data_IF_765820361740
#
_entry.id   IF_765820361740
#
_cell.length_a   1.000
_cell.length_b   1.000
_cell.length_c   1.000
_cell.angle_alpha   90.00
_cell.angle_beta   90.00
_cell.angle_gamma   90.00
#
_symmetry.space_group_name_H-M   'P 1'
#
loop_
_entity.id
_entity.type
_entity.pdbx_description
1 polymer ?
#
# COMPACT_ATOMS: atom_id res chain seq x y z
N UNK A 1 -3.82 -8.76 -1.53
CA UNK A 1 -4.43 -7.59 -0.63
C UNK A 1 -4.55 -8.40 0.60
N UNK A 2 -5.02 -7.37 1.55
CA UNK A 2 -5.01 -7.96 3.26
C UNK A 2 -6.32 -7.64 3.39
N UNK A 3 -7.38 -6.73 2.60
CA UNK A 3 -8.55 -6.60 2.41
C UNK A 3 -9.39 -7.48 1.11
N UNK A 4 -10.70 -7.61 2.09
CA UNK A 4 -11.15 -8.50 0.88
C UNK A 4 -11.75 -7.81 -0.14
N UNK A 5 -12.03 -6.75 -0.27
CA UNK A 5 -11.92 -5.98 -1.35
C UNK A 5 -11.83 -4.76 -1.60
N UNK A 6 -11.63 -4.01 -2.73
CA UNK A 6 -11.08 -2.43 -3.06
C UNK A 6 -11.65 -0.96 -1.87
N UNK A 7 -11.38 -0.55 -1.20
CA UNK A 7 -12.25 0.64 -0.30
C UNK A 7 -12.56 1.40 -0.95
N UNK A 8 -14.12 1.49 -0.36
CA UNK A 8 -14.66 2.22 -1.12
C UNK A 8 -15.16 3.59 -0.43
N UNK A 9 -15.00 3.57 1.11
CA UNK A 9 -14.97 4.78 2.16
C UNK A 9 -13.59 5.05 2.03
N UNK A 10 -13.23 6.50 2.02
CA UNK A 10 -11.90 7.11 1.94
C UNK A 10 -11.65 8.24 3.06
N UNK A 11 -11.18 7.91 3.74
CA UNK A 11 -11.31 9.52 4.92
C UNK A 11 -9.82 9.84 5.03
N UNK A 12 -9.34 11.09 4.53
CA UNK A 12 -7.72 11.44 4.55
C UNK A 12 -7.47 12.85 5.16
N UNK A 13 -6.40 13.01 5.69
CA UNK A 13 -5.72 14.82 5.99
C UNK A 13 -4.44 14.51 5.09
N UNK A 14 -3.76 15.73 4.97
CA UNK A 14 -3.23 15.88 4.36
C UNK A 14 -1.75 17.67 5.10
N UNK A 15 -0.70 17.33 5.16
CA UNK A 15 -0.18 18.46 5.57
C UNK A 15 0.76 18.22 3.96
N UNK A 16 0.64 19.78 3.39
CA UNK A 16 1.52 20.28 2.11
C UNK A 16 2.69 20.92 2.50
N UNK A 17 3.76 20.78 2.15
CA UNK A 17 4.79 21.25 1.79
C UNK A 17 4.47 22.95 1.98
N UNK A 18 5.51 23.94 1.67
CA UNK A 18 5.55 25.10 1.28
C UNK A 18 6.12 25.30 -0.38
N UNK A 19 6.23 24.17 -1.07
CA UNK A 19 6.21 23.73 -2.38
C UNK A 19 4.65 23.39 -3.03
N UNK A 20 3.90 23.10 -1.92
CA UNK A 20 2.40 22.31 -2.66
C UNK A 20 2.14 21.20 -3.04
N UNK A 21 3.63 20.29 -2.48
CA UNK A 21 2.95 19.02 -2.41
C UNK A 21 2.94 18.38 -1.67
N UNK A 22 2.44 17.21 -1.32
CA UNK A 22 2.10 16.37 -0.05
C UNK A 22 3.43 16.13 0.65
N UNK A 23 3.62 16.82 2.15
CA UNK A 23 4.73 15.86 2.92
C UNK A 23 4.07 14.52 3.99
N UNK A 24 3.25 14.96 4.50
CA UNK A 24 2.50 14.32 5.70
C UNK A 24 1.04 13.87 5.47
N UNK A 25 0.71 12.75 5.43
CA UNK A 25 -0.53 11.87 5.26
C UNK A 25 -1.30 11.34 6.28
N UNK A 26 -2.22 11.27 6.52
CA UNK A 26 -2.86 10.08 7.60
C UNK A 26 -4.31 9.72 6.42
N UNK A 27 -4.29 8.10 6.39
CA UNK A 27 -5.35 8.21 5.30
C UNK A 27 -6.37 7.29 6.17
N UNK A 28 -7.56 7.27 6.31
CA UNK A 28 -8.50 5.74 6.71
C UNK A 28 -9.47 5.37 5.30
N UNK A 29 -9.12 4.18 5.82
CA UNK A 29 -9.99 3.25 4.26
C UNK A 29 -10.96 2.05 4.82
N UNK A 30 -12.45 2.27 4.33
CA UNK A 30 -13.22 1.16 4.80
C UNK A 30 -13.59 0.58 3.97
N UNK A 31 -13.86 -0.66 3.55
CA UNK A 31 -14.58 -1.34 2.33
C UNK A 31 -15.71 -1.51 2.66
N UNK A 32 -16.38 -2.24 1.51
CA UNK A 32 -17.85 -2.75 2.13
C UNK A 32 -18.44 -4.37 2.90
N UNK A 33 -17.65 -4.46 3.61
CA UNK A 33 -17.36 -5.82 4.30
C UNK A 33 -16.95 -5.21 5.15
N UNK A 34 -16.85 -3.89 5.64
CA UNK A 34 -16.37 -2.97 6.78
C UNK A 34 -15.40 -3.62 7.50
N UNK A 35 -14.52 -4.11 6.83
CA UNK A 35 -12.48 -4.32 6.64
C UNK A 35 -12.29 -2.61 6.75
N UNK A 36 -11.32 -2.49 7.78
CA UNK A 36 -10.31 -0.94 7.96
C UNK A 36 -8.94 -1.20 7.45
N UNK A 37 -8.81 -0.13 7.43
CA UNK A 37 -6.93 -0.09 7.53
C UNK A 37 -6.52 1.47 7.39
N UNK A 38 -5.67 2.09 7.98
CA UNK A 38 -5.07 2.83 8.30
C UNK A 38 -3.48 3.04 7.62
N UNK A 39 -3.33 4.40 6.77
CA UNK A 39 -2.03 4.34 6.33
C UNK A 39 -1.60 5.97 6.29
N UNK A 40 -0.28 5.58 7.18
CA UNK A 40 0.35 7.22 7.27
C UNK A 40 1.41 6.90 6.65
N UNK A 41 1.88 8.24 5.90
CA UNK A 41 2.75 8.63 5.24
C UNK A 41 3.72 9.94 5.97
N UNK A 42 4.62 10.14 5.73
CA UNK A 42 5.61 11.01 5.93
C UNK A 42 6.61 11.49 5.45
N UNK A 43 7.37 12.51 4.73
CA UNK A 43 8.54 12.62 3.89
C UNK A 43 9.41 13.33 5.00
N UNK A 44 8.93 13.99 5.84
CA UNK A 44 9.61 15.18 6.54
C UNK A 44 9.97 14.27 7.93
N UNK A 45 9.57 13.38 8.43
CA UNK A 45 9.94 12.74 9.70
C UNK A 45 9.50 11.57 9.32
N UNK A 46 11.05 10.90 9.87
CA UNK A 46 11.08 9.17 9.98
C UNK A 46 10.37 8.39 10.64
N UNK A 47 9.34 7.29 9.95
CA UNK A 47 8.70 6.26 10.40
C UNK A 47 9.01 4.80 9.98
N UNK A 48 9.24 4.11 11.70
CA UNK A 48 9.55 2.60 11.28
C UNK A 48 8.49 2.31 9.91
N UNK A 49 9.21 1.65 9.17
CA UNK A 49 8.54 0.99 8.04
C UNK A 49 8.09 -0.45 8.61
N UNK A 50 6.70 -0.42 8.76
CA UNK A 50 5.70 -1.38 9.16
C UNK A 50 4.41 -1.53 8.92
N UNK A 51 4.30 -2.48 8.46
CA UNK A 51 2.81 -3.04 7.93
C UNK A 51 2.25 -4.06 9.13
N UNK A 52 1.38 -4.14 9.58
CA UNK A 52 0.37 -4.70 10.81
C UNK A 52 -1.07 -5.41 10.19
N UNK A 53 -1.45 -6.18 10.01
CA UNK A 53 -2.72 -6.95 9.73
C UNK A 53 -3.47 -7.59 11.05
N UNK A 54 -4.37 -7.47 11.53
CA UNK A 54 -5.24 -8.07 12.78
C UNK A 54 -6.05 -8.98 12.09
N UNK A 55 -6.07 -10.48 12.77
CA UNK A 55 -7.26 -10.93 12.79
C UNK A 55 -7.53 -11.11 14.16
N UNK A 56 -9.06 -12.23 14.02
CA UNK A 56 -9.63 -12.84 15.45
C UNK A 56 -8.90 -13.37 16.20
N UNK A 57 -7.64 -14.47 16.09
CA UNK A 57 -6.96 -14.90 16.60
C UNK A 57 -5.27 -14.75 16.68
N UNK A 58 -5.23 -13.82 15.91
CA UNK A 58 -3.41 -13.49 15.78
C UNK A 58 -3.52 -12.28 15.01
N UNK A 59 -2.11 -12.04 15.17
CA UNK A 59 -2.45 -10.48 14.14
C UNK A 59 -0.34 -10.94 13.31
N UNK A 60 -0.15 -10.47 12.32
CA UNK A 60 0.48 -10.33 11.61
C UNK A 60 1.69 -8.88 11.39
N UNK A 61 2.95 -8.71 12.00
CA UNK A 61 3.77 -7.75 12.01
C UNK A 61 4.87 -8.02 10.43
N UNK A 62 5.00 -7.50 9.76
CA UNK A 62 5.89 -6.98 8.74
C UNK A 62 7.01 -5.66 8.78
N UNK A 63 8.19 -6.03 9.24
CA UNK A 63 9.28 -4.95 9.22
C UNK A 63 10.34 -4.56 8.13
N UNK A 64 10.45 -3.82 7.84
CA UNK A 64 11.00 -2.51 6.74
C UNK A 64 10.47 -2.75 5.13
N UNK A 65 9.19 -2.49 5.56
CA UNK A 65 7.75 -2.85 4.32
C UNK A 65 8.93 -1.51 3.19
N UNK A 66 8.48 -1.84 2.36
CA UNK A 66 7.43 -2.57 1.41
C UNK A 66 9.13 -3.52 1.24
N UNK A 67 10.30 -3.65 1.48
CA UNK A 67 11.32 -4.69 0.84
C UNK A 67 11.45 -5.43 2.34
N UNK A 68 10.46 -6.15 2.77
CA UNK A 68 10.58 -7.22 4.19
C UNK A 68 10.87 -8.25 3.55
N UNK A 69 11.68 -9.04 4.38
CA UNK A 69 11.90 -10.53 4.32
C UNK A 69 11.37 -11.26 5.22
N UNK A 70 10.76 -10.56 6.03
CA UNK A 70 10.48 -11.35 7.57
C UNK A 70 8.80 -10.74 8.03
N UNK A 71 8.08 -11.64 8.19
CA UNK A 71 7.08 -11.32 8.72
C UNK A 71 6.70 -12.30 10.27
N UNK A 72 6.19 -11.48 11.27
CA UNK A 72 5.91 -12.30 12.76
C UNK A 72 4.34 -12.54 12.85
N UNK A 73 3.82 -13.72 12.98
CA UNK A 73 2.47 -13.92 13.44
C UNK A 73 2.73 -14.14 15.10
N UNK A 74 1.73 -13.13 15.30
CA UNK A 74 1.18 -13.32 17.11
C UNK A 74 0.16 -13.95 17.18
N UNK A 75 0.36 -15.20 18.22
CA UNK A 75 -0.91 -15.81 18.54
C UNK A 75 -1.88 -15.04 19.78
N UNK A 76 -3.22 -14.76 19.35
CA UNK A 76 -3.97 -14.01 20.72
C UNK A 76 -3.98 -14.76 21.95
N UNK A 77 -3.85 -16.41 22.22
CA UNK A 77 -4.69 -17.20 22.95
C UNK A 77 -3.73 -16.98 24.47
N UNK A 78 -1.89 -17.21 23.54
CA UNK A 78 -1.13 -17.56 24.53
C UNK A 78 0.35 -16.68 24.21
N UNK A 79 0.44 -16.06 23.22
CA UNK A 79 1.22 -14.90 22.86
C UNK A 79 2.22 -15.25 22.21
N UNK A 80 1.92 -17.27 21.91
CA UNK A 80 3.32 -17.55 20.94
C UNK A 80 3.43 -16.63 19.62
N UNK A 81 4.68 -16.89 19.38
CA UNK A 81 5.33 -16.47 17.48
C UNK A 81 5.97 -17.49 16.76
N UNK A 82 5.05 -17.03 15.22
CA UNK A 82 6.02 -17.79 14.52
C UNK A 82 6.30 -16.67 13.42
N UNK A 83 7.69 -16.77 13.09
CA UNK A 83 8.81 -16.19 12.30
C UNK A 83 8.72 -16.71 10.80
N UNK A 84 8.03 -16.36 9.93
CA UNK A 84 8.20 -16.38 8.28
C UNK A 84 9.07 -15.40 7.87
N UNK A 85 9.86 -16.05 7.29
CA UNK A 85 11.24 -16.05 6.28
C UNK A 85 11.07 -16.06 5.03
N UNK A 86 11.27 -15.14 4.32
CA UNK A 86 10.78 -15.38 2.64
C UNK A 86 11.33 -14.45 1.99
N UNK A 87 12.47 -14.77 0.85
CA UNK A 87 12.75 -13.78 -0.20
C UNK A 87 14.11 -13.02 0.09
N UNK A 88 14.62 -12.78 -0.53
CA UNK A 88 16.02 -11.90 -0.48
C UNK A 88 15.92 -10.63 -1.16
N UNK A 89 15.74 -9.33 -0.08
CA UNK A 89 15.81 -8.19 -0.95
C UNK A 89 16.82 -7.73 -1.89
N UNK A 90 18.09 -8.29 -1.86
CA UNK A 90 18.96 -8.24 -2.80
C UNK A 90 18.74 -8.46 -4.16
N UNK A 91 18.06 -9.34 -4.50
CA UNK A 91 17.19 -10.42 -5.55
C UNK A 91 15.57 -9.79 -6.03
N UNK A 92 15.51 -8.27 -5.28
CA UNK A 92 14.27 -7.68 -5.71
C UNK A 92 13.87 -7.70 -6.74
N UNK A 93 14.20 -7.02 -7.84
CA UNK A 93 14.34 -6.65 -8.98
C UNK A 93 14.45 -7.99 -9.87
N UNK A 94 14.96 -9.11 -9.50
CA UNK A 94 15.07 -10.45 -10.51
C UNK A 94 13.63 -10.88 -10.08
N UNK A 95 13.25 -11.08 -8.87
CA UNK A 95 11.76 -11.28 -8.97
C UNK A 95 10.48 -10.40 -9.81
N UNK A 96 10.85 -9.14 -9.67
CA UNK A 96 9.85 -8.39 -10.64
C UNK A 96 9.57 -9.22 -11.94
N UNK A 97 11.10 -9.23 -12.74
CA UNK A 97 11.65 -9.86 -13.86
C UNK A 97 10.96 -11.13 -14.09
N UNK A 98 11.22 -12.62 -13.18
CA UNK A 98 10.52 -13.06 -13.10
C UNK A 98 9.57 -13.23 -13.06
N UNK A 99 8.32 -12.39 -12.70
CA UNK A 99 6.89 -12.40 -12.45
C UNK A 99 6.29 -11.73 -13.57
N UNK A 100 7.35 -10.94 -14.30
CA UNK A 100 7.04 -10.24 -15.48
C UNK A 100 6.97 -11.97 -16.89
N UNK A 101 8.41 -12.20 -16.64
CA UNK A 101 7.92 -13.08 -18.11
C UNK A 101 7.10 -14.52 -17.54
N UNK A 102 6.46 -14.67 -16.29
CA UNK A 102 5.69 -15.75 -15.94
C UNK A 102 4.17 -15.21 -16.27
N UNK A 103 3.84 -13.67 -16.06
CA UNK A 103 2.60 -13.31 -16.78
C UNK A 103 2.76 -12.97 -18.14
N UNK A 104 3.39 -12.89 -19.33
CA UNK A 104 3.60 -13.03 -20.50
C UNK A 104 3.65 -14.69 -21.00
N UNK A 105 4.02 -15.31 -19.94
CA UNK A 105 3.97 -16.85 -20.37
C UNK A 105 2.37 -17.39 -20.52
N UNK A 106 1.53 -16.21 -19.28
CA UNK A 106 0.10 -16.51 -19.16
C UNK A 106 0.08 -17.04 -18.14
N UNK A 107 0.77 -17.31 -16.52
CA UNK A 107 0.68 -17.30 -15.82
C UNK A 107 0.89 -16.40 -14.80
N UNK A 108 -0.09 -15.14 -14.51
CA UNK A 108 0.08 -14.21 -13.91
C UNK A 108 -0.48 -14.18 -12.46
N UNK A 109 0.40 -15.32 -11.32
CA UNK A 109 -0.06 -15.69 -10.41
C UNK A 109 0.58 -14.44 -9.48
N UNK A 110 1.23 -13.39 -9.44
CA UNK A 110 1.94 -13.04 -8.58
C UNK A 110 1.18 -11.65 -8.87
N UNK A 111 1.88 -11.06 -10.30
CA UNK A 111 1.56 -9.85 -10.69
C UNK A 111 0.03 -9.98 -10.78
N UNK A 112 -1.15 -8.98 -10.25
CA UNK A 112 -2.30 -8.67 -10.41
C UNK A 112 -2.38 -7.17 -10.88
N UNK A 113 -2.56 -6.80 -12.13
CA UNK A 113 -2.72 -5.25 -12.38
C UNK A 113 -3.89 -4.90 -12.51
N UNK A 114 -5.00 -5.37 -12.05
CA UNK A 114 -6.18 -4.97 -11.18
C UNK A 114 -6.08 -4.57 -9.72
N UNK A 115 -4.83 -4.92 -8.73
CA UNK A 115 -4.58 -4.01 -7.68
C UNK A 115 -4.08 -2.95 -7.54
N UNK A 116 -3.15 -3.01 -8.50
CA UNK A 116 -2.39 -1.76 -9.20
C UNK A 116 -3.12 -0.43 -9.82
N UNK A 117 -4.04 -1.07 -10.46
CA UNK A 117 -5.11 -0.19 -11.02
C UNK A 117 -6.11 0.19 -9.61
N UNK A 118 -6.65 -0.36 -8.94
CA UNK A 118 -7.35 0.12 -8.08
C UNK A 118 -6.52 0.57 -6.87
N UNK A 119 -5.10 0.52 -6.58
CA UNK A 119 -4.44 1.32 -5.73
C UNK A 119 -3.99 2.78 -6.27
N UNK A 120 -3.70 2.97 -8.02
CA UNK A 120 -3.91 4.23 -8.54
C UNK A 120 -5.40 5.17 -8.31
N UNK A 121 -6.22 4.32 -8.27
CA UNK A 121 -8.05 4.86 -8.66
C UNK A 121 -7.99 5.55 -7.37
N UNK A 122 -7.63 5.07 -6.38
CA UNK A 122 -7.39 5.45 -4.82
C UNK A 122 -6.78 6.50 -4.69
N UNK A 123 -5.33 6.35 -5.08
CA UNK A 123 -4.35 7.69 -5.02
C UNK A 123 -5.08 9.02 -5.50
N UNK A 124 -5.36 8.67 -6.88
CA UNK A 124 -5.82 10.21 -7.78
C UNK A 124 -7.13 10.28 -7.02
N UNK A 125 -8.05 9.84 -6.22
CA UNK A 125 -9.31 10.12 -5.55
C UNK A 125 -8.59 10.94 -4.10
N UNK A 126 -7.72 10.49 -3.72
CA UNK A 126 -7.58 11.15 -2.48
C UNK A 126 -6.75 12.46 -3.14
N UNK A 127 -5.82 13.10 -3.46
CA UNK A 127 -4.90 13.42 -4.21
C UNK A 127 -5.68 14.93 -4.79
N UNK A 128 -6.96 14.54 -5.33
CA UNK A 128 -7.81 15.30 -6.04
C UNK A 128 -8.72 16.08 -4.72
N UNK A 129 -9.10 15.11 -3.61
CA UNK A 129 -9.57 15.55 -2.51
C UNK A 129 -8.86 16.23 -1.76
N UNK A 130 -7.40 16.47 -1.76
CA UNK A 130 -6.82 17.74 -1.24
C UNK A 130 -6.10 18.36 -2.36
N UNK A 131 -7.10 18.92 -3.29
CA UNK A 131 -6.95 20.01 -4.26
C UNK A 131 -5.26 19.79 -4.42
N UNK A 132 -4.58 18.57 -5.12
CA UNK A 132 -3.70 18.73 -5.65
C UNK A 132 -3.49 18.02 -6.92
N UNK A 133 -2.88 19.13 -7.91
CA UNK A 133 -3.40 18.80 -9.47
C UNK A 133 -1.51 19.40 -9.78
N UNK A 134 -1.25 18.13 -10.65
CA UNK A 134 0.37 17.84 -11.40
C UNK A 134 -0.10 19.10 -12.17
N UNK A 135 1.63 20.35 -12.87
CA UNK A 135 1.27 20.97 -14.06
C UNK A 135 1.12 20.10 -15.24
N UNK A 136 1.19 18.75 -15.15
CA UNK A 136 0.81 17.69 -17.05
C UNK A 136 -0.23 17.52 -17.24
N UNK A 137 -1.22 17.56 -15.68
CA UNK A 137 -2.49 17.49 -15.81
C UNK A 137 -3.44 18.53 -15.95
N UNK A 138 -3.20 20.06 -15.87
CA UNK A 138 -3.53 21.15 -16.39
C UNK A 138 -3.43 21.36 -17.88
N UNK A 139 -2.31 21.40 -18.39
CA UNK A 139 -2.02 20.94 -20.11
C UNK A 139 -2.95 20.08 -20.61
N UNK A 140 -3.56 18.47 -19.95
CA UNK A 140 -4.03 17.35 -20.73
C UNK A 140 -5.93 18.50 -20.75
N UNK A 141 -6.75 19.01 -20.22
CA UNK A 141 -7.95 20.23 -20.36
C UNK A 141 -7.69 20.48 -21.23
N UNK A 142 -6.68 21.42 -22.01
CA UNK A 142 -6.65 22.23 -23.10
C UNK A 142 -6.83 21.78 -24.09
N UNK A 143 -6.14 20.68 -24.44
CA UNK A 143 -6.31 19.50 -25.56
C UNK A 143 -7.81 18.78 -26.19
N UNK A 144 -8.93 19.08 -25.46
CA UNK A 144 -10.27 18.47 -26.09
C UNK A 144 -11.22 19.65 -26.59
#
# INVERSE_FOLDING_TARGET
>A
MFLNSCPDQITSQVKLAPTGVDEQAGILLMNREQEMATVTLSLHAKQPKRGMISFDKAYVEMYEYPRGQKAVITYTEDGHTEEIVAGATADALGYEVEDMEQAIAGHPELMKLELTEDVMKMMTRIRKDWGLTYPEEEHATEKI
#
